data_IF_307563783895
#
_entry.id   IF_307563783895
#
_cell.length_a   1.000
_cell.length_b   1.000
_cell.length_c   1.000
_cell.angle_alpha   90.00
_cell.angle_beta   90.00
_cell.angle_gamma   90.00
#
_symmetry.space_group_name_H-M   'P 1'
#
loop_
_entity.id
_entity.type
_entity.pdbx_description
1 polymer ?
#
# COMPACT_ATOMS: atom_id res chain seq x y z
N UNK A 1 -33.29 9.89 -9.36
CA UNK A 1 -33.26 9.44 -11.29
C UNK A 1 -32.29 10.49 -12.18
N UNK A 2 -31.36 10.54 -11.74
CA UNK A 2 -30.55 11.53 -12.69
C UNK A 2 -29.82 10.41 -14.07
N UNK A 3 -30.59 11.10 -15.45
CA UNK A 3 -30.05 10.30 -16.03
C UNK A 3 -28.43 10.47 -16.63
N UNK A 4 -27.91 11.55 -16.47
CA UNK A 4 -26.44 11.88 -16.54
C UNK A 4 -25.58 10.98 -15.36
N UNK A 5 -26.09 10.45 -14.74
CA UNK A 5 -25.01 10.19 -13.31
C UNK A 5 -24.84 8.27 -13.67
N UNK A 6 -26.49 8.01 -14.56
CA UNK A 6 -25.94 6.57 -15.34
C UNK A 6 -25.49 6.54 -16.65
N UNK A 7 -25.39 7.62 -17.10
CA UNK A 7 -24.75 7.59 -18.33
C UNK A 7 -23.12 7.52 -18.12
N UNK A 8 -22.55 8.34 -16.49
CA UNK A 8 -21.53 8.54 -16.17
C UNK A 8 -21.10 7.28 -15.92
N UNK A 9 -22.14 6.42 -15.00
CA UNK A 9 -21.63 4.95 -14.77
C UNK A 9 -21.27 3.89 -15.71
N UNK A 10 -22.36 4.27 -16.96
CA UNK A 10 -22.58 3.34 -18.17
C UNK A 10 -20.64 3.61 -18.67
N UNK A 11 -20.66 4.67 -18.62
CA UNK A 11 -18.89 4.82 -19.45
C UNK A 11 -18.12 4.43 -18.64
N UNK A 12 -17.68 3.98 -16.99
CA UNK A 12 -16.98 3.14 -16.49
C UNK A 12 -17.09 1.95 -16.68
N UNK A 13 -18.16 1.50 -17.01
CA UNK A 13 -18.03 -0.10 -18.16
C UNK A 13 -18.12 -0.14 -19.18
N UNK A 14 -17.75 0.62 -20.13
CA UNK A 14 -17.28 0.29 -21.46
C UNK A 14 -16.36 -0.82 -21.38
N UNK A 15 -15.84 -1.84 -22.30
CA UNK A 15 -15.10 -2.78 -22.12
C UNK A 15 -13.61 -1.83 -22.89
N UNK A 16 -13.00 -2.14 -22.31
CA UNK A 16 -11.64 -1.99 -22.86
C UNK A 16 -11.44 -2.87 -24.07
N UNK A 17 -11.08 -2.22 -24.91
CA UNK A 17 -11.00 -3.13 -26.85
C UNK A 17 -9.71 -4.04 -26.23
N UNK A 18 -10.25 -5.62 -26.08
CA UNK A 18 -9.26 -6.06 -26.08
C UNK A 18 -8.28 -6.16 -27.26
N UNK A 19 -6.89 -6.29 -27.26
CA UNK A 19 -5.97 -6.48 -28.51
C UNK A 19 -6.92 -8.23 -29.35
N UNK A 20 -7.61 -7.93 -30.51
CA UNK A 20 -7.85 -9.14 -31.11
C UNK A 20 -6.25 -9.55 -31.32
N UNK A 21 -6.52 -10.83 -30.53
CA UNK A 21 -5.15 -11.65 -30.83
C UNK A 21 -4.23 -11.78 -31.93
N UNK A 22 -2.90 -10.83 -32.31
CA UNK A 22 -2.93 -10.86 -33.44
C UNK A 22 -2.95 -12.60 -33.73
N UNK A 23 -4.01 -12.24 -34.63
CA UNK A 23 -4.30 -13.69 -35.79
C UNK A 23 -2.83 -13.94 -36.43
N UNK A 24 -2.28 -15.79 -36.39
CA UNK A 24 -1.28 -15.71 -36.98
C UNK A 24 -1.60 -15.46 -38.32
N UNK A 25 -0.64 -14.60 -38.63
CA UNK A 25 -0.92 -13.40 -40.01
C UNK A 25 0.02 -14.82 -40.17
N UNK A 26 -1.18 -15.78 -41.23
CA UNK A 26 -0.49 -16.43 -42.83
C UNK A 26 0.81 -14.82 -43.49
N UNK A 27 1.79 -14.85 -43.57
CA UNK A 27 2.42 -13.93 -44.30
C UNK A 27 2.13 -13.82 -45.72
N UNK A 28 1.27 -12.96 -46.08
CA UNK A 28 0.47 -12.76 -47.31
C UNK A 28 -0.50 -11.65 -47.25
N UNK A 29 -0.21 -10.69 -47.50
CA UNK A 29 -0.80 -9.82 -47.79
C UNK A 29 -1.65 -8.53 -47.11
N UNK A 30 -0.42 -8.02 -45.87
CA UNK A 30 -0.56 -7.03 -45.37
C UNK A 30 -0.53 -5.38 -46.67
N UNK A 31 -1.20 -4.68 -46.90
CA UNK A 31 -0.92 -3.45 -47.48
C UNK A 31 0.19 -2.33 -46.76
N UNK A 32 1.19 -2.24 -47.52
CA UNK A 32 2.72 -1.23 -46.71
C UNK A 32 2.45 -0.04 -46.88
N UNK A 33 1.96 0.52 -45.26
CA UNK A 33 1.68 1.83 -44.83
C UNK A 33 0.74 2.05 -43.95
N UNK A 34 0.02 0.92 -43.29
CA UNK A 34 -0.88 1.05 -42.05
C UNK A 34 -0.14 0.82 -41.31
N UNK A 35 0.35 2.03 -40.76
CA UNK A 35 1.15 2.54 -39.13
C UNK A 35 0.09 2.36 -38.14
N UNK A 36 0.33 0.51 -37.42
CA UNK A 36 -0.49 -0.01 -36.24
C UNK A 36 -0.90 0.88 -35.08
N UNK A 37 -0.05 1.95 -35.13
CA UNK A 37 -0.06 2.86 -34.21
C UNK A 37 -1.45 4.21 -34.30
N UNK A 38 -2.42 3.78 -35.37
CA UNK A 38 -3.48 4.90 -35.71
C UNK A 38 -5.09 3.96 -36.09
N UNK A 39 -5.24 3.05 -35.11
CA UNK A 39 -6.35 2.30 -34.44
C UNK A 39 -7.01 3.88 -33.59
N UNK A 40 -7.70 4.25 -34.13
CA UNK A 40 -8.47 5.62 -33.35
C UNK A 40 -9.58 5.18 -32.67
N UNK A 41 -9.98 3.84 -31.90
CA UNK A 41 -10.73 3.58 -31.32
C UNK A 41 -10.29 3.46 -29.76
N UNK A 42 -9.17 2.71 -29.83
CA UNK A 42 -8.59 2.68 -28.35
C UNK A 42 -7.84 3.72 -27.52
N UNK A 43 -7.55 5.04 -28.08
CA UNK A 43 -7.52 5.80 -27.18
C UNK A 43 -8.67 6.60 -26.93
N UNK A 44 -9.79 6.81 -27.41
CA UNK A 44 -10.80 7.41 -27.23
C UNK A 44 -11.63 6.75 -25.43
N UNK A 45 -11.53 5.72 -25.60
CA UNK A 45 -12.27 5.12 -24.37
C UNK A 45 -11.70 5.31 -23.35
N UNK A 46 -10.74 5.24 -22.95
CA UNK A 46 -9.76 5.72 -21.72
C UNK A 46 -9.82 6.94 -20.86
N UNK A 47 -9.60 8.06 -22.05
CA UNK A 47 -9.94 9.28 -21.89
C UNK A 47 -11.74 9.50 -21.56
N UNK A 48 -12.55 8.89 -22.44
CA UNK A 48 -13.84 8.41 -21.86
C UNK A 48 -14.26 8.37 -20.30
N UNK A 49 -13.69 7.17 -20.00
CA UNK A 49 -13.55 7.17 -18.56
C UNK A 49 -12.72 7.68 -17.94
N UNK A 50 -11.47 8.84 -18.40
CA UNK A 50 -10.99 9.33 -17.05
C UNK A 50 -11.96 10.71 -16.68
N UNK A 51 -12.79 11.20 -18.15
CA UNK A 51 -13.70 12.54 -17.93
C UNK A 51 -14.77 12.04 -17.20
N UNK A 52 -15.29 10.45 -17.22
CA UNK A 52 -16.30 10.24 -16.34
C UNK A 52 -16.17 10.32 -14.40
N UNK A 53 -14.80 9.31 -14.29
CA UNK A 53 -14.44 9.74 -13.49
C UNK A 53 -14.08 10.77 -12.76
N UNK A 54 -13.36 11.64 -13.42
CA UNK A 54 -13.48 13.59 -12.84
C UNK A 54 -15.06 14.11 -13.19
N UNK A 55 -15.99 13.83 -13.69
CA UNK A 55 -17.30 14.42 -13.24
C UNK A 55 -17.56 13.26 -12.18
N UNK A 56 -17.64 12.43 -12.17
CA UNK A 56 -18.03 11.65 -10.71
C UNK A 56 -17.45 12.08 -9.65
N UNK A 57 -16.06 12.03 -9.47
CA UNK A 57 -15.70 12.52 -8.15
C UNK A 57 -16.26 14.22 -7.67
N UNK A 58 -15.97 15.42 -8.82
CA UNK A 58 -16.65 16.29 -8.38
C UNK A 58 -17.87 16.06 -7.68
N UNK A 59 -19.03 15.29 -8.37
CA UNK A 59 -20.31 15.54 -7.86
C UNK A 59 -20.09 14.88 -6.25
N UNK A 60 -19.81 13.73 -6.10
CA UNK A 60 -19.58 12.85 -5.37
C UNK A 60 -18.59 13.56 -3.65
N UNK A 61 -17.38 14.32 -3.91
CA UNK A 61 -17.01 15.43 -3.34
C UNK A 61 -18.06 16.44 -2.51
N UNK A 62 -18.77 16.83 -2.99
CA UNK A 62 -19.91 17.70 -2.80
C UNK A 62 -21.09 17.16 -1.91
N UNK A 63 -21.56 15.99 -2.50
CA UNK A 63 -23.09 15.95 -1.80
C UNK A 63 -22.84 14.10 -1.62
N UNK A 64 -23.06 14.00 -0.36
CA UNK A 64 -23.18 12.26 0.14
C UNK A 64 -24.43 11.71 -0.30
N UNK A 65 -25.49 12.04 -0.58
CA UNK A 65 -26.65 11.84 -1.49
C UNK A 65 -26.55 11.09 -2.75
N UNK A 66 -25.76 12.01 -3.64
CA UNK A 66 -25.00 11.68 -4.60
C UNK A 66 -24.14 10.58 -4.82
N UNK A 67 -23.26 10.62 -3.71
CA UNK A 67 -22.12 9.81 -4.03
C UNK A 67 -22.98 7.77 -3.14
N UNK A 68 -23.96 7.77 -2.73
CA UNK A 68 -24.54 6.95 -2.22
C UNK A 68 -25.42 6.61 -3.73
N UNK A 69 -26.06 7.33 -4.26
CA UNK A 69 -26.47 6.81 -5.60
C UNK A 69 -25.98 6.42 -6.47
N UNK A 70 -24.77 7.15 -6.79
CA UNK A 70 -23.19 6.49 -7.51
C UNK A 70 -22.95 4.90 -7.64
N UNK A 71 -23.13 5.11 -6.36
CA UNK A 71 -22.24 4.00 -5.97
C UNK A 71 -23.23 2.23 -5.94
N UNK A 72 -24.67 2.82 -5.63
CA UNK A 72 -25.88 1.81 -5.88
C UNK A 72 -26.17 1.74 -7.35
N UNK A 73 -25.77 3.05 -8.21
CA UNK A 73 -25.66 2.49 -9.49
C UNK A 73 -24.14 1.30 -10.13
N UNK A 74 -23.47 0.97 -9.50
CA UNK A 74 -22.45 -0.05 -9.67
C UNK A 74 -20.98 0.39 -9.85
N UNK A 75 -21.04 2.64 -9.95
CA UNK A 75 -19.35 3.13 -9.67
C UNK A 75 -18.23 2.11 -9.36
N UNK A 76 -18.71 1.93 -8.35
CA UNK A 76 -16.90 1.16 -7.16
C UNK A 76 -16.78 0.20 -8.09
N UNK A 77 -17.32 -1.06 -7.94
CA UNK A 77 -17.07 -1.95 -8.68
C UNK A 77 -16.22 -1.84 -10.12
N UNK A 78 -16.60 -0.50 -11.14
CA UNK A 78 -16.31 -0.85 -12.01
C UNK A 78 -14.75 0.00 -12.14
N UNK A 79 -14.69 1.34 -10.86
CA UNK A 79 -13.54 2.14 -10.74
C UNK A 79 -12.82 0.87 -9.93
N UNK A 80 -12.38 -0.11 -9.21
CA UNK A 80 -12.14 -1.20 -8.94
C UNK A 80 -11.27 -2.47 -10.10
N UNK A 81 -12.38 -2.57 -10.73
CA UNK A 81 -12.11 -3.11 -11.98
C UNK A 81 -11.14 -2.40 -13.19
N UNK A 82 -11.09 -0.98 -13.41
CA UNK A 82 -10.16 -0.41 -13.83
C UNK A 82 -8.68 -0.12 -13.15
N UNK A 83 -8.85 -0.09 -12.10
CA UNK A 83 -7.67 -0.13 -10.71
C UNK A 83 -6.45 -1.32 -10.91
N UNK A 84 -7.43 -2.44 -10.96
CA UNK A 84 -6.40 -3.48 -10.76
C UNK A 84 -6.53 -4.16 -12.31
N UNK A 85 -6.68 -3.68 -13.59
CA UNK A 85 -6.13 -3.50 -14.84
C UNK A 85 -4.75 -2.91 -15.09
N UNK A 86 -3.84 -4.05 -15.10
CA UNK A 86 -2.36 -3.38 -15.42
C UNK A 86 -2.20 -2.79 -16.33
N UNK A 87 -3.58 -3.68 -17.80
CA UNK A 87 -3.49 -2.56 -19.10
C UNK A 87 -4.18 -1.13 -19.04
N UNK A 88 -4.52 -0.92 -17.96
CA UNK A 88 -5.07 0.36 -17.83
C UNK A 88 -3.58 1.23 -17.70
N UNK A 89 -4.17 2.59 -18.66
CA UNK A 89 -3.03 3.60 -18.54
C UNK A 89 -3.02 4.11 -16.70
N UNK A 90 -1.50 3.97 -16.52
CA UNK A 90 -1.19 4.63 -14.96
C UNK A 90 -2.51 5.86 -14.40
N UNK A 91 -2.26 7.12 -15.51
CA UNK A 91 -3.01 8.03 -14.90
C UNK A 91 -4.81 7.72 -15.05
N UNK A 92 -5.35 6.88 -15.89
CA UNK A 92 -6.48 5.95 -15.48
C UNK A 92 -6.30 5.26 -14.40
N UNK A 93 -5.68 4.33 -14.08
CA UNK A 93 -5.92 3.70 -12.37
C UNK A 93 -5.76 4.54 -11.50
N UNK A 94 -4.45 5.61 -11.59
CA UNK A 94 -4.57 6.82 -10.26
C UNK A 94 -6.39 7.51 -10.06
N UNK A 95 -6.34 7.55 -10.99
CA UNK A 95 -7.78 8.52 -11.36
C UNK A 95 -9.17 7.40 -10.29
N UNK A 96 -8.94 6.35 -10.36
CA UNK A 96 -10.01 5.51 -10.48
C UNK A 96 -9.30 4.95 -9.14
N UNK A 97 -8.61 4.90 -8.81
CA UNK A 97 -8.06 4.74 -7.33
C UNK A 97 -8.92 5.90 -6.38
N UNK A 98 -8.48 7.11 -6.56
CA UNK A 98 -8.60 8.13 -6.27
C UNK A 98 -10.19 8.40 -5.57
N UNK A 99 -10.76 7.90 -6.56
CA UNK A 99 -12.33 7.77 -7.05
C UNK A 99 -12.90 6.48 -5.85
N UNK A 100 -12.25 6.16 -5.65
CA UNK A 100 -11.97 4.51 -4.54
C UNK A 100 -12.19 5.12 -3.33
N UNK A 101 -10.95 5.92 -2.81
CA UNK A 101 -10.72 6.62 -1.76
C UNK A 101 -11.66 7.59 -1.46
N UNK A 102 -12.28 8.69 -2.37
CA UNK A 102 -13.20 9.69 -1.87
C UNK A 102 -14.48 8.95 -2.16
N UNK A 103 -14.54 7.78 -2.04
CA UNK A 103 -15.73 6.59 -1.71
C UNK A 103 -16.01 5.95 -0.87
N UNK A 104 -14.78 5.65 0.30
CA UNK A 104 -14.43 4.73 1.53
C UNK A 104 -14.51 5.82 2.42
N UNK A 105 -14.12 7.27 1.64
CA UNK A 105 -14.19 8.11 3.19
C UNK A 105 -15.79 8.74 3.90
N UNK A 106 -16.32 8.31 2.71
CA UNK A 106 -17.89 8.41 2.94
C UNK A 106 -18.96 7.54 4.00
N UNK A 107 -18.90 7.68 5.23
CA UNK A 107 -19.35 6.90 6.24
C UNK A 107 -21.01 6.39 5.93
N UNK A 108 -21.33 6.83 5.31
CA UNK A 108 -22.89 7.18 5.05
C UNK A 108 -22.79 5.75 4.19
N UNK A 109 -22.13 5.82 2.92
CA UNK A 109 -21.84 4.18 2.24
C UNK A 109 -21.51 2.60 2.58
N UNK A 110 -20.34 3.09 4.73
CA UNK A 110 -20.67 1.56 4.81
C UNK A 110 -21.83 1.62 5.13
N UNK A 111 -23.10 1.93 5.50
CA UNK A 111 -24.18 0.72 5.65
C UNK A 111 -25.22 0.38 4.45
N UNK A 112 -24.88 0.90 3.62
CA UNK A 112 -25.86 0.43 2.08
C UNK A 112 -24.93 -0.51 1.43
N UNK A 113 -23.20 -0.78 1.93
CA UNK A 113 -22.28 -1.61 0.88
C UNK A 113 -21.79 -2.56 2.22
N UNK A 114 -22.47 -3.08 2.58
CA UNK A 114 -22.64 -4.43 3.94
C UNK A 114 -21.07 -5.31 3.24
N UNK A 115 -19.80 -4.82 3.84
CA UNK A 115 -18.41 -5.51 3.54
C UNK A 115 -17.55 -4.74 2.01
N UNK A 116 -18.58 -3.77 1.20
CA UNK A 116 -18.08 -3.47 0.60
C UNK A 116 -17.10 -2.38 -0.35
N UNK A 117 -16.88 -1.55 0.51
CA UNK A 117 -16.01 -0.04 0.26
C UNK A 117 -14.38 -0.34 0.91
N UNK A 118 -14.41 -0.80 2.26
CA UNK A 118 -12.98 -0.54 2.85
C UNK A 118 -12.35 -2.32 2.02
N UNK A 119 -13.12 -3.30 1.63
CA UNK A 119 -12.28 -4.53 0.81
C UNK A 119 -12.07 -3.64 -0.29
N UNK A 120 -12.82 -3.01 -1.28
CA UNK A 120 -12.35 -2.32 -2.26
C UNK A 120 -10.80 -1.77 -2.61
N UNK A 121 -11.31 -0.86 -1.38
CA UNK A 121 -9.44 -0.14 -1.00
C UNK A 121 -8.53 -0.87 -0.59
N UNK A 122 -8.54 -2.05 -0.17
CA UNK A 122 -7.70 -2.87 0.21
C UNK A 122 -7.51 -3.82 -0.99
N UNK A 123 -7.98 -4.15 -1.86
CA UNK A 123 -7.65 -4.50 -3.01
C UNK A 123 -7.43 -4.02 -4.09
N UNK A 124 -8.12 -2.76 -4.24
CA UNK A 124 -7.06 -1.92 -5.02
C UNK A 124 -5.53 -1.46 -4.63
N UNK A 125 -5.26 -1.01 -3.01
CA UNK A 125 -4.05 -0.93 -2.41
C UNK A 125 -3.63 -1.73 -2.50
N UNK A 126 -3.58 -3.30 -3.09
CA UNK A 126 -2.56 -4.34 -2.43
C UNK A 126 -2.05 -4.22 -4.54
N UNK A 127 -3.29 -4.17 -5.01
CA UNK A 127 -2.75 -4.07 -6.55
C UNK A 127 -1.67 -2.96 -7.48
N UNK A 128 -2.31 -1.85 -6.66
CA UNK A 128 -1.46 -0.98 -6.89
C UNK A 128 0.24 -0.81 -6.34
N UNK A 129 -0.10 -1.28 -5.14
CA UNK A 129 1.63 -1.37 -4.41
C UNK A 129 2.45 -2.61 -5.38
N UNK A 130 1.78 -3.52 -6.39
CA UNK A 130 2.46 -4.40 -6.87
C UNK A 130 3.10 -3.51 -8.64
N UNK A 131 2.35 -2.32 -8.76
CA UNK A 131 2.69 -2.07 -9.79
C UNK A 131 4.55 -1.28 -9.55
N UNK A 132 4.47 -1.36 -10.99
CA UNK A 132 5.74 -1.24 -11.54
C UNK A 132 6.00 0.74 -11.39
N UNK A 133 5.00 1.31 -12.07
CA UNK A 133 4.65 2.55 -11.82
C UNK A 133 4.58 3.41 -10.63
N UNK A 134 6.04 4.45 -10.33
CA UNK A 134 5.77 4.53 -8.80
C UNK A 134 4.78 5.65 -8.18
N UNK A 135 4.37 6.40 -9.07
CA UNK A 135 2.77 7.17 -8.48
C UNK A 135 1.77 6.32 -8.32
N UNK A 136 1.55 5.22 -9.03
CA UNK A 136 0.65 4.00 -8.96
C UNK A 136 0.88 3.57 -7.51
N UNK A 137 2.31 3.16 -7.07
CA UNK A 137 2.88 2.36 -5.96
C UNK A 137 2.24 3.18 -4.92
N UNK A 138 2.64 4.72 -5.04
CA UNK A 138 2.93 5.81 -3.87
C UNK A 138 1.17 5.73 -3.43
N UNK A 139 0.56 5.50 -4.66
CA UNK A 139 -1.33 5.74 -4.51
C UNK A 139 -1.47 4.45 -3.45
N UNK A 140 -1.42 3.34 -3.92
CA UNK A 140 -1.15 2.20 -3.16
C UNK A 140 -0.70 2.34 -1.65
N UNK A 141 0.45 2.83 -1.28
CA UNK A 141 0.71 3.11 -0.29
C UNK A 141 -0.26 3.85 0.66
N UNK A 142 -1.03 4.87 -0.13
CA UNK A 142 -1.86 6.08 0.83
C UNK A 142 -3.20 5.22 0.93
N UNK A 143 -3.59 3.95 -0.27
CA UNK A 143 -4.64 3.23 0.33
C UNK A 143 -4.55 2.31 1.18
N UNK A 144 -3.29 2.11 1.47
CA UNK A 144 -3.22 0.85 2.95
C UNK A 144 -3.05 2.07 4.09
N UNK A 145 -2.75 3.00 3.88
CA UNK A 145 -2.43 3.96 4.81
C UNK A 145 -4.39 4.18 5.51
N UNK A 146 -4.59 4.74 4.61
CA UNK A 146 -6.27 5.16 5.10
C UNK A 146 -7.11 3.92 5.08
N UNK A 147 -6.80 2.22 4.62
CA UNK A 147 -7.43 0.88 5.37
C UNK A 147 -6.83 0.84 6.36
N UNK A 148 -5.87 1.35 6.85
CA UNK A 148 -5.48 0.87 8.19
C UNK A 148 -5.49 1.80 9.43
N UNK A 149 -5.71 2.75 9.01
CA UNK A 149 -5.95 4.10 10.08
C UNK A 149 -7.19 3.44 10.80
N UNK A 150 -6.90 3.96 11.98
CA UNK A 150 -7.89 4.11 13.27
C UNK A 150 -8.19 5.55 13.57
N UNK A 151 -9.58 5.69 13.41
CA UNK A 151 -10.15 7.00 13.86
C UNK A 151 -9.75 7.37 15.19
N UNK A 152 -9.74 8.33 16.01
CA UNK A 152 -9.69 8.87 17.77
C UNK A 152 -10.99 8.30 17.62
N UNK A 153 -11.11 8.28 18.79
CA UNK A 153 -12.69 7.76 19.83
C UNK A 153 -12.87 9.24 20.50
N UNK A 154 -13.98 9.50 19.48
CA UNK A 154 -14.64 10.66 20.41
C UNK A 154 -15.78 10.73 20.79
N UNK A 155 -15.80 9.75 21.73
CA UNK A 155 -16.47 9.05 23.25
C UNK A 155 -17.46 8.48 23.14
N UNK A 156 -17.94 8.51 21.74
CA UNK A 156 -19.11 8.17 21.40
C UNK A 156 -18.86 6.37 20.75
N UNK A 157 -19.91 5.65 21.66
CA UNK A 157 -19.98 4.52 21.61
C UNK A 157 -19.01 3.65 20.25
N UNK A 158 -17.81 3.16 21.14
CA UNK A 158 -16.55 2.45 20.43
C UNK A 158 -16.80 1.08 19.41
N UNK A 159 -17.96 0.87 19.28
CA UNK A 159 -17.89 -0.55 18.80
C UNK A 159 -17.57 -1.31 17.24
N UNK A 160 -18.35 -0.44 16.15
CA UNK A 160 -18.07 -0.11 15.33
C UNK A 160 -16.80 -0.17 14.53
N UNK A 161 -16.35 1.63 14.48
CA UNK A 161 -15.44 1.89 13.28
C UNK A 161 -14.07 1.21 13.69
N UNK A 162 -14.08 0.82 15.18
CA UNK A 162 -12.42 0.53 15.82
C UNK A 162 -12.51 -0.79 15.48
N UNK A 163 -13.99 -2.05 15.54
CA UNK A 163 -13.41 -3.43 14.90
C UNK A 163 -13.27 -3.21 13.50
N UNK A 164 -14.28 -2.56 12.42
CA UNK A 164 -13.07 -2.24 10.97
C UNK A 164 -11.77 -1.93 10.82
N UNK A 165 -11.29 -1.06 11.59
CA UNK A 165 -9.69 -0.85 11.26
C UNK A 165 -8.90 -2.18 12.00
N UNK A 166 -9.58 -2.92 12.71
CA UNK A 166 -8.86 -4.02 13.23
C UNK A 166 -8.66 -5.31 12.20
N UNK A 167 -10.31 -5.20 11.10
CA UNK A 167 -10.39 -6.35 10.56
C UNK A 167 -9.78 -5.77 9.44
N UNK A 168 -9.77 -4.85 8.52
CA UNK A 168 -8.56 -4.28 8.03
C UNK A 168 -7.38 -4.44 8.33
N UNK A 169 -6.84 -4.16 9.13
CA UNK A 169 -5.17 -4.57 9.36
C UNK A 169 -5.02 -6.15 9.17
N UNK A 170 -5.50 -7.02 9.95
CA UNK A 170 -5.78 -8.09 9.40
C UNK A 170 -6.12 -8.58 8.08
N UNK A 171 -6.91 -8.06 7.19
CA UNK A 171 -6.98 -8.66 5.99
C UNK A 171 -5.23 -7.79 4.99
N UNK A 172 -5.38 -6.48 5.61
CA UNK A 172 -4.04 -6.36 5.22
C UNK A 172 -2.60 -7.33 5.05
N UNK A 173 -2.73 -7.36 6.09
CA UNK A 173 -1.61 -8.43 6.63
C UNK A 173 -1.55 -9.90 6.07
N UNK A 174 -2.49 -10.45 5.55
CA UNK A 174 -3.06 -11.44 5.21
C UNK A 174 -2.68 -11.44 3.91
N UNK A 175 -2.91 -10.28 3.50
CA UNK A 175 -2.54 -9.98 1.51
C UNK A 175 -1.04 -9.38 1.49
N UNK A 176 -0.27 -9.75 2.25
CA UNK A 176 1.03 -9.23 2.30
C UNK A 176 1.25 -7.62 2.34
N UNK A 177 0.34 -7.18 2.49
CA UNK A 177 0.61 -5.96 2.97
C UNK A 177 1.78 -5.17 3.38
N UNK A 178 2.70 -5.40 4.44
CA UNK A 178 3.73 -5.12 5.05
C UNK A 178 5.20 -5.18 4.31
N UNK A 179 4.75 -6.40 3.97
CA UNK A 179 6.03 -6.67 2.60
C UNK A 179 5.88 -5.81 1.56
N UNK A 180 4.81 -5.56 0.62
CA UNK A 180 5.01 -5.03 -0.25
C UNK A 180 5.16 -3.51 0.06
N UNK A 181 4.66 -2.74 1.39
CA UNK A 181 4.80 -1.45 1.83
C UNK A 181 6.67 -1.29 2.03
N UNK A 182 7.32 -2.25 2.67
CA UNK A 182 8.31 -2.33 3.21
C UNK A 182 9.76 -2.22 1.48
N UNK A 183 8.94 -3.56 0.39
CA UNK A 183 9.54 -3.14 -0.72
C UNK A 183 9.72 -1.92 -1.39
N UNK A 184 8.59 -1.14 -1.03
CA UNK A 184 8.42 0.25 -1.86
C UNK A 184 8.97 1.13 -1.15
N UNK A 185 9.08 1.05 0.23
CA UNK A 185 9.93 2.04 1.08
C UNK A 185 11.26 2.07 0.26
N UNK A 186 12.06 0.57 0.87
CA UNK A 186 13.38 0.47 -0.05
C UNK A 186 14.11 1.60 -1.04
N UNK A 187 12.98 1.38 -1.81
CA UNK A 187 12.63 2.44 -3.37
C UNK A 187 12.60 3.30 -3.39
N UNK A 188 11.78 4.12 -2.25
CA UNK A 188 12.04 5.37 -2.51
C UNK A 188 12.63 6.47 -1.19
N UNK A 189 12.92 5.77 -0.69
CA UNK A 189 13.89 6.11 0.45
C UNK A 189 15.42 6.92 -0.05
N UNK A 190 15.94 6.07 -0.86
CA UNK A 190 17.21 6.24 -1.63
C UNK A 190 16.91 8.11 -2.06
N UNK A 191 15.83 7.71 -3.30
CA UNK A 191 15.59 8.70 -3.72
C UNK A 191 14.89 10.07 -2.99
N UNK A 192 14.51 9.90 -1.82
CA UNK A 192 14.35 11.11 -0.75
C UNK A 192 15.29 11.74 0.47
N UNK A 193 16.26 10.74 0.02
CA UNK A 193 17.79 11.35 0.37
C UNK A 193 18.36 12.07 -0.71
N UNK A 194 18.29 11.40 -2.12
CA UNK A 194 18.74 12.40 -3.04
C UNK A 194 17.71 13.70 -3.34
N UNK A 195 16.62 13.86 -3.36
CA UNK A 195 15.65 14.73 -3.43
C UNK A 195 14.62 15.13 -2.42
N UNK A 196 14.38 16.51 -2.73
CA UNK A 196 13.46 16.74 -1.44
C UNK A 196 11.87 16.60 -2.17
N UNK A 197 12.32 16.70 -3.42
CA UNK A 197 11.02 16.47 -4.36
C UNK A 197 10.34 14.69 -3.82
N UNK A 198 11.22 13.69 -3.83
CA UNK A 198 10.46 12.49 -3.47
C UNK A 198 9.98 12.28 -2.08
N UNK A 199 10.40 13.41 -1.25
CA UNK A 199 10.28 13.01 0.18
C UNK A 199 8.54 12.88 0.54
N UNK A 200 7.34 13.38 -0.33
CA UNK A 200 6.21 12.81 -0.22
C UNK A 200 5.80 11.47 -0.39
N UNK A 201 6.14 10.82 -1.45
CA UNK A 201 6.47 9.54 -1.57
C UNK A 201 6.95 8.89 -0.62
N UNK A 202 7.97 8.74 -0.02
CA UNK A 202 8.79 8.22 1.53
C UNK A 202 7.61 8.58 2.55
N UNK A 203 7.11 9.48 2.78
CA UNK A 203 5.72 9.95 3.74
C UNK A 203 5.10 9.14 3.45
N UNK A 204 4.06 9.18 2.25
CA UNK A 204 3.18 7.92 2.07
C UNK A 204 3.48 6.91 2.72
N UNK A 205 4.56 6.13 2.27
CA UNK A 205 4.92 4.77 2.26
C UNK A 205 5.16 4.51 3.93
N UNK A 206 5.41 5.55 4.89
CA UNK A 206 6.16 5.36 6.49
C UNK A 206 4.70 5.55 6.88
N UNK A 207 3.51 6.32 6.11
CA UNK A 207 2.07 6.13 6.85
C UNK A 207 1.47 5.06 7.04
N UNK A 208 1.51 4.52 5.90
CA UNK A 208 1.17 3.01 5.69
C UNK A 208 1.81 2.41 6.56
N UNK A 209 3.24 2.14 6.70
CA UNK A 209 3.59 1.25 7.90
C UNK A 209 3.25 1.77 9.51
N UNK A 210 3.27 3.18 9.58
CA UNK A 210 2.70 3.55 10.83
C UNK A 210 1.47 3.57 11.07
N UNK A 211 0.37 3.41 10.11
CA UNK A 211 -0.93 2.72 10.70
C UNK A 211 -0.72 1.31 10.91
N UNK A 212 -0.48 0.39 10.34
CA UNK A 212 0.16 -0.91 10.14
C UNK A 212 0.72 -1.81 11.04
N UNK A 213 1.99 -1.00 11.82
CA UNK A 213 2.37 -1.15 12.73
C UNK A 213 1.18 -0.98 14.53
N UNK A 214 0.69 0.01 14.36
CA UNK A 214 -0.64 -0.68 14.90
C UNK A 214 -1.10 -1.93 15.73
N UNK A 215 -0.93 -2.85 14.75
CA UNK A 215 -1.17 -4.51 14.74
C UNK A 215 -0.62 -4.99 15.13
N UNK A 216 -0.89 -6.03 16.32
CA UNK A 216 0.19 -6.76 16.85
C UNK A 216 1.15 -7.58 15.70
N UNK A 217 0.01 -8.22 14.57
CA UNK A 217 0.08 -9.12 13.52
C UNK A 217 0.94 -8.33 12.63
N UNK A 218 0.55 -7.25 12.60
CA UNK A 218 2.02 -6.51 11.19
C UNK A 218 2.97 -6.45 12.08
N UNK A 219 3.28 -6.21 13.27
CA UNK A 219 4.34 -5.58 14.01
C UNK A 219 5.83 -6.80 13.72
N UNK A 220 5.30 -7.80 13.50
CA UNK A 220 6.14 -9.30 13.63
C UNK A 220 6.51 -9.03 12.33
N UNK A 221 5.73 -9.25 11.01
CA UNK A 221 6.14 -9.12 9.84
C UNK A 221 7.19 -7.80 9.48
N UNK A 222 6.75 -6.41 9.91
CA UNK A 222 7.47 -5.06 9.87
C UNK A 222 8.79 -4.99 10.29
N UNK A 223 9.32 -5.84 11.33
CA UNK A 223 9.94 -6.04 12.40
C UNK A 223 10.92 -6.99 11.64
N UNK A 224 10.65 -8.07 11.07
CA UNK A 224 11.49 -9.03 10.38
C UNK A 224 12.28 -9.17 8.93
N UNK A 225 11.76 -7.70 8.65
CA UNK A 225 11.94 -7.28 7.31
C UNK A 225 12.55 -5.66 6.98
N UNK A 226 12.28 -4.97 7.74
CA UNK A 226 11.80 -3.72 8.19
C UNK A 226 13.18 -2.80 9.10
N UNK A 227 13.27 -3.83 10.40
CA UNK A 227 13.99 -3.05 11.12
C UNK A 227 14.87 -2.23 11.26
N UNK A 228 15.97 -2.99 10.32
CA UNK A 228 17.34 -2.60 10.02
C UNK A 228 17.00 -1.35 8.79
N UNK A 229 16.00 -1.05 7.74
CA UNK A 229 15.74 -0.24 6.84
C UNK A 229 15.38 0.90 7.79
N UNK A 230 14.27 1.00 8.98
CA UNK A 230 13.52 1.98 9.54
C UNK A 230 14.57 2.80 10.26
N UNK A 231 15.47 1.93 10.83
CA UNK A 231 16.92 2.12 11.40
C UNK A 231 17.66 3.05 10.64
N UNK A 232 17.93 2.60 9.24
CA UNK A 232 18.82 3.29 8.82
C UNK A 232 18.15 5.07 7.83
N UNK A 233 16.62 4.19 7.92
CA UNK A 233 16.06 5.81 7.84
C UNK A 233 15.97 7.12 8.60
N UNK A 234 15.72 6.52 9.58
CA UNK A 234 15.55 7.67 10.82
C UNK A 234 17.06 8.12 10.64
N UNK A 235 18.41 7.26 10.83
CA UNK A 235 19.37 8.13 11.12
C UNK A 235 19.79 9.17 10.17
N UNK A 236 19.42 8.54 9.12
CA UNK A 236 19.75 9.40 8.25
C UNK A 236 18.94 10.81 7.62
N UNK A 237 18.02 10.44 8.01
CA UNK A 237 17.02 11.97 8.34
C UNK A 237 17.24 12.86 9.28
N UNK A 238 17.65 11.88 10.42
CA UNK A 238 18.06 13.17 11.38
C UNK A 238 19.53 13.80 11.18
N UNK A 239 20.06 13.18 10.25
CA UNK A 239 22.05 13.26 9.69
C UNK A 239 20.98 15.29 9.07
N UNK A 240 20.38 14.67 8.32
CA UNK A 240 19.68 15.86 7.29
C UNK A 240 18.96 16.83 8.29
N UNK A 241 18.31 16.58 9.22
CA UNK A 241 17.67 17.73 9.91
C UNK A 241 18.34 18.67 10.83
N UNK A 242 19.78 17.98 11.36
CA UNK A 242 20.61 18.78 12.17
C UNK A 242 21.23 19.28 11.76
N UNK A 243 21.15 19.36 9.86
CA UNK A 243 22.66 20.19 9.49
C UNK A 243 23.94 19.56 8.82
N UNK A 244 23.66 18.16 9.71
CA UNK A 244 24.76 16.78 8.61
C UNK A 244 24.53 16.98 7.61
N UNK A 245 25.73 17.53 7.24
CA UNK A 245 26.21 17.34 5.49
C UNK A 245 27.67 17.98 5.27
N UNK A 246 28.51 17.14 5.61
CA UNK A 246 29.45 16.61 4.66
C UNK A 246 30.28 18.26 5.20
N UNK A 247 31.83 17.99 5.54
CA UNK A 247 32.57 18.78 5.65
C UNK A 247 33.60 18.29 4.43
N UNK A 248 32.68 19.16 3.10
CA UNK A 248 33.21 19.08 1.45
C UNK A 248 33.96 20.15 1.39
N UNK A 249 34.74 21.02 1.30
CA UNK A 249 35.18 22.25 1.40
C UNK A 249 34.83 23.03 0.46
N UNK A 250 34.31 22.49 -0.79
CA UNK A 250 34.80 23.29 -1.89
C UNK A 250 33.62 23.28 -2.97
N UNK A 251 31.74 23.48 -2.60
CA UNK A 251 30.80 23.76 -2.98
C UNK A 251 30.03 25.06 -2.59
N UNK A 252 30.61 26.54 -3.33
CA UNK A 252 30.45 27.79 -3.02
C UNK A 252 28.92 27.67 -3.72
N UNK A 253 28.04 26.98 -2.88
CA UNK A 253 26.73 27.52 -3.85
C UNK A 253 25.74 28.36 -2.69
N UNK A 254 25.57 29.71 -3.24
CA UNK A 254 24.53 30.67 -2.26
C UNK A 254 23.60 30.04 -2.09
N UNK A 255 23.74 29.21 -0.69
CA UNK A 255 22.34 28.61 0.24
C UNK A 255 21.25 29.97 0.44
N UNK A 256 20.09 29.60 -0.22
CA UNK A 256 18.87 30.30 0.04
C UNK A 256 18.74 29.21 1.20
N UNK A 257 18.28 30.26 1.90
CA UNK A 257 18.39 30.02 3.57
C UNK A 257 16.69 29.55 3.39
N UNK A 258 15.64 29.68 2.46
CA UNK A 258 14.25 29.43 2.97
C UNK A 258 14.09 27.84 2.43
N UNK A 259 14.73 27.38 1.27
CA UNK A 259 13.99 25.95 0.63
C UNK A 259 14.98 25.24 1.57
N UNK A 260 16.26 25.35 2.24
CA UNK A 260 16.74 24.35 3.16
C UNK A 260 15.85 24.13 4.68
N UNK A 261 14.83 25.45 4.91
CA UNK A 261 14.10 24.78 6.21
C UNK A 261 12.92 24.03 6.06
N UNK A 262 12.35 24.31 4.92
CA UNK A 262 11.38 23.33 4.44
C UNK A 262 12.22 21.32 4.29
N UNK A 263 13.29 21.69 3.89
CA UNK A 263 14.32 20.72 4.07
C UNK A 263 14.61 19.88 4.97
N UNK A 264 14.64 20.82 6.21
CA UNK A 264 15.28 19.90 7.39
C UNK A 264 13.88 19.84 7.72
N UNK A 265 13.01 20.70 7.78
CA UNK A 265 11.57 20.22 8.72
C UNK A 265 11.17 19.05 8.15
N UNK A 266 10.60 18.96 6.21
CA UNK A 266 10.56 17.45 6.05
C UNK A 266 11.40 16.23 6.57
N UNK A 267 12.71 16.32 6.57
CA UNK A 267 13.13 15.44 6.88
C UNK A 267 12.93 14.75 8.46
N UNK A 268 13.00 16.03 9.70
CA UNK A 268 12.58 15.46 10.63
C UNK A 268 11.66 14.99 10.80
N UNK A 269 10.64 15.28 10.12
CA UNK A 269 8.82 14.44 9.93
C UNK A 269 9.17 13.01 9.47
N UNK A 270 9.88 12.98 8.81
CA UNK A 270 10.18 11.57 8.02
C UNK A 270 10.86 10.46 9.28
N UNK A 271 11.58 11.40 10.57
CA UNK A 271 12.74 11.06 10.51
C UNK A 271 11.44 10.26 12.01
N UNK A 272 10.96 11.47 12.29
CA UNK A 272 10.07 11.07 13.94
C UNK A 272 8.95 9.76 13.15
N UNK A 273 8.43 10.01 11.95
CA UNK A 273 7.57 8.76 11.66
C UNK A 273 8.13 7.44 11.83
N UNK A 274 9.87 6.95 11.25
CA UNK A 274 10.44 5.84 11.52
C UNK A 274 10.25 5.44 12.95
N UNK A 275 10.41 6.80 13.54
CA UNK A 275 11.01 6.44 14.98
C UNK A 275 9.63 5.80 15.80
N UNK A 276 9.03 6.50 15.58
CA UNK A 276 7.18 5.74 15.92
C UNK A 276 6.70 4.13 15.57
N UNK A 277 7.72 4.07 13.95
CA UNK A 277 7.01 2.69 13.79
C UNK A 277 8.44 2.04 14.28
N UNK A 278 9.26 2.25 14.80
CA UNK A 278 10.09 1.39 15.23
C UNK A 278 9.76 0.76 16.90
N UNK A 279 8.78 2.25 17.72
CA UNK A 279 8.59 1.99 19.16
C UNK A 279 7.30 0.93 19.03
N UNK A 280 6.71 1.55 18.54
CA UNK A 280 5.25 0.40 18.06
C UNK A 280 5.83 -1.03 18.06
N UNK A 281 7.21 -1.05 16.95
CA UNK A 281 7.63 -2.57 16.95
C UNK A 281 7.94 -2.78 18.20
N UNK A 282 8.77 -2.26 19.11
CA UNK A 282 9.17 -2.66 20.01
C UNK A 282 8.74 -2.74 21.40
N UNK A 283 7.40 -2.52 21.33
CA UNK A 283 5.87 -3.01 22.43
C UNK A 283 5.71 -4.43 21.99
N UNK A 284 6.22 -5.10 21.04
CA UNK A 284 6.25 -6.28 20.91
C UNK A 284 6.70 -7.38 21.39
N UNK A 285 6.35 -7.98 22.32
CA UNK A 285 8.04 -9.47 22.76
C UNK A 285 8.20 -10.11 22.13
N UNK A 286 7.66 -10.44 20.57
CA UNK A 286 7.88 -11.42 19.66
C UNK A 286 9.25 -10.86 19.30
N UNK A 287 9.55 -9.24 19.10
CA UNK A 287 10.47 -8.66 18.53
C UNK A 287 11.46 -8.24 18.96
N UNK A 288 11.81 -8.26 20.70
CA UNK A 288 12.66 -8.46 21.19
C UNK A 288 13.97 -8.73 20.90
N UNK A 289 14.11 -9.75 20.20
CA UNK A 289 14.90 -11.00 20.08
C UNK A 289 15.64 -10.17 18.54
N UNK A 290 14.95 -9.50 17.98
CA UNK A 290 15.33 -8.81 16.57
C UNK A 290 15.91 -7.52 16.67
N UNK A 291 15.58 -6.88 17.62
CA UNK A 291 15.79 -5.65 18.40
C UNK A 291 17.10 -5.78 18.88
N UNK A 292 17.58 -6.81 19.94
CA UNK A 292 18.97 -7.23 20.42
C UNK A 292 19.93 -7.52 19.35
N UNK A 293 19.12 -7.86 18.12
CA UNK A 293 20.17 -8.73 17.21
C UNK A 293 20.42 -7.39 16.08
N UNK A 294 19.63 -6.63 16.31
CA UNK A 294 19.73 -5.43 15.28
C UNK A 294 20.81 -4.58 16.18
N UNK A 295 20.66 -4.02 17.44
CA UNK A 295 21.58 -3.44 18.11
C UNK A 295 23.39 -4.11 18.33
N UNK A 296 23.21 -5.47 18.36
CA UNK A 296 24.31 -6.07 18.63
C UNK A 296 24.99 -5.76 16.68
N UNK A 297 24.24 -6.17 15.50
CA UNK A 297 24.90 -6.08 14.18
C UNK A 297 25.63 -4.20 14.69
N UNK A 298 24.83 -3.71 15.03
CA UNK A 298 24.57 -1.51 15.18
C UNK A 298 25.94 -1.28 15.53
N UNK A 299 25.71 -1.70 16.81
CA UNK A 299 27.36 -1.59 17.26
C UNK A 299 28.40 -2.12 16.85
N UNK A 300 28.65 -3.69 16.14
CA UNK A 300 29.65 -3.89 15.32
C UNK A 300 29.67 -3.05 14.07
N UNK A 301 29.03 -2.55 13.54
CA UNK A 301 29.24 -1.91 12.40
C UNK A 301 29.56 -0.51 12.75
N UNK A 302 29.08 0.29 13.96
CA UNK A 302 29.67 1.37 14.16
C UNK A 302 31.64 1.38 14.31
N UNK A 303 31.95 0.12 15.38
CA UNK A 303 33.15 -0.21 15.60
C UNK A 303 33.79 -0.68 14.54
N UNK A 304 33.38 -1.27 13.70
CA UNK A 304 34.39 -1.49 12.24
C UNK A 304 34.25 0.24 11.69
N UNK A 305 33.24 0.96 11.49
CA UNK A 305 33.56 2.48 10.94
C UNK A 305 34.42 2.84 11.45
N UNK A 306 34.25 3.00 13.22
CA UNK A 306 35.65 3.74 13.97
C UNK A 306 37.07 3.08 13.55
N UNK A 307 36.81 1.99 13.34
CA UNK A 307 38.38 1.58 13.18
C UNK A 307 38.88 1.78 12.41
N UNK A 308 37.86 1.90 10.81
CA UNK A 308 38.26 2.09 9.69
C UNK A 308 38.93 3.72 9.57
N UNK A 309 38.24 4.48 10.18
CA UNK A 309 38.43 6.02 10.31
C UNK A 309 39.39 5.99 11.18
N UNK A 310 39.95 5.28 11.89
CA UNK A 310 41.25 5.49 12.59
C UNK A 310 42.53 4.87 11.74
N UNK A 311 41.95 3.82 11.33
CA UNK A 311 42.66 3.60 10.11
C UNK A 311 43.31 4.22 8.91
N UNK A 312 42.35 5.29 8.49
CA UNK A 312 42.35 6.43 7.62
C UNK A 312 42.74 7.19 7.87
N UNK A 313 42.96 7.67 9.31
CA UNK A 313 43.84 9.06 10.23
C UNK A 313 45.09 8.87 9.94
N UNK A 314 45.27 7.98 10.02
CA UNK A 314 47.32 7.70 10.47
C UNK A 314 47.70 7.34 8.85
N UNK A 315 47.37 8.31 7.79
CA UNK A 315 48.63 8.28 6.96
C UNK A 315 49.85 8.11 7.41
N UNK A 316 50.63 7.01 7.82
CA UNK A 316 51.91 6.49 7.58
C UNK A 316 51.99 5.04 7.40
N UNK A 317 52.71 4.83 6.16
CA UNK A 317 53.09 3.52 5.61
C UNK A 317 53.13 2.59 6.92
N UNK A 318 52.12 1.44 6.91
CA UNK A 318 52.35 0.16 7.38
C UNK A 318 51.83 -0.86 6.61
N UNK A 319 52.93 -1.35 5.64
CA UNK A 319 52.60 -2.68 5.28
C UNK A 319 52.56 -3.83 5.68
N UNK A 320 51.10 -4.33 6.30
CA UNK A 320 50.94 -5.66 7.03
C UNK A 320 49.42 -5.47 8.17
N UNK A 321 48.52 -5.29 7.36
CA UNK A 321 47.29 -6.45 8.54
C UNK A 321 46.77 -6.66 7.61
N UNK A 322 46.62 -8.44 8.17
CA UNK A 322 46.03 -8.93 7.32
C UNK A 322 44.53 -8.98 7.57
N UNK A 323 43.45 -9.25 6.78
CA UNK A 323 42.05 -9.36 7.03
C UNK A 323 42.00 -10.85 7.58
N UNK A 324 41.15 -11.15 8.72
CA UNK A 324 40.60 -12.19 9.01
C UNK A 324 39.90 -12.56 7.83
N UNK A 325 40.62 -13.91 7.14
CA UNK A 325 39.92 -14.77 5.91
C UNK A 325 38.97 -15.30 6.71
N UNK A 326 37.47 -15.54 6.06
CA UNK A 326 36.69 -16.10 6.36
C UNK A 326 36.94 -17.36 5.73
N UNK A 327 37.32 -18.61 6.82
CA UNK A 327 37.66 -19.80 6.30
C UNK A 327 37.03 -20.96 7.37
N UNK A 328 35.96 -21.74 6.81
CA UNK A 328 35.74 -22.94 7.85
C UNK A 328 33.81 -22.85 7.59
N UNK A 329 33.12 -23.76 6.88
CA UNK A 329 32.90 -25.11 6.75
C UNK A 329 32.65 -25.35 4.87
N UNK A 330 33.41 -26.02 4.54
CA UNK A 330 32.90 -27.11 3.66
C UNK A 330 33.30 -28.27 3.93
N UNK A 331 31.90 -29.91 4.20
CA UNK A 331 32.94 -31.05 3.89
C UNK A 331 32.37 -31.28 2.52
N UNK A 332 33.46 -32.41 1.84
CA UNK A 332 33.43 -33.73 1.14
C UNK A 332 32.49 -33.41 -0.17
N UNK A 333 34.21 -33.47 -1.06
CA UNK A 333 33.92 -33.92 -2.38
C UNK A 333 33.32 -35.34 -2.35
N UNK A 334 33.34 -35.94 -4.13
CA UNK A 334 32.00 -36.15 -4.80
C UNK A 334 31.69 -37.57 -5.26
N UNK A 335 30.54 -37.50 -5.75
CA UNK A 335 30.09 -38.87 -6.18
C UNK A 335 29.56 -38.84 -7.40
N UNK A 336 29.33 -40.00 -8.12
CA UNK A 336 28.98 -40.20 -9.65
C UNK A 336 27.64 -39.92 -9.88
N UNK A 337 27.39 -39.60 -11.32
CA UNK A 337 26.14 -39.73 -12.23
C UNK A 337 25.53 -40.27 -12.05
N UNK A 338 24.09 -40.54 -11.90
CA UNK A 338 23.21 -41.79 -11.88
C UNK A 338 22.17 -40.09 -13.31
N UNK A 339 21.72 -41.42 -14.30
CA UNK A 339 21.13 -41.62 -15.34
C UNK A 339 19.75 -40.89 -14.85
N UNK A 340 18.41 -40.25 -15.58
CA UNK A 340 17.22 -40.35 -14.99
C UNK A 340 16.15 -41.82 -15.54
N UNK A 341 15.84 -42.55 -14.82
CA UNK A 341 15.08 -43.47 -14.81
C UNK A 341 13.85 -42.74 -15.46
N UNK A 342 13.12 -43.12 -16.59
CA UNK A 342 11.60 -42.66 -16.89
C UNK A 342 10.74 -43.72 -16.06
N UNK A 343 9.48 -43.24 -15.59
CA UNK A 343 8.08 -44.02 -15.36
C UNK A 343 7.06 -43.55 -14.48
N UNK A 344 5.96 -44.18 -14.43
CA UNK A 344 5.31 -43.91 -15.83
C UNK A 344 3.82 -43.56 -16.00
N UNK A 345 3.28 -43.29 -17.23
CA UNK A 345 1.88 -42.84 -17.41
C UNK A 345 0.63 -43.74 -17.12
N UNK A 346 -0.20 -43.14 -16.68
CA UNK A 346 -1.72 -43.88 -16.85
C UNK A 346 -2.14 -43.79 -14.93
N UNK A 347 -3.81 -43.88 -15.63
CA UNK A 347 -5.00 -43.11 -15.89
C UNK A 347 -5.59 -42.27 -15.67
N UNK A 348 -6.57 -41.84 -16.37
CA UNK A 348 -7.32 -40.66 -15.89
C UNK A 348 -8.78 -41.18 -15.44
N UNK A 349 -9.65 -39.93 -15.83
CA UNK A 349 -10.89 -39.43 -15.64
C UNK A 349 -11.42 -38.65 -14.27
N UNK A 350 -12.06 -37.87 -14.18
CA UNK A 350 -13.33 -37.40 -15.58
C UNK A 350 -13.49 -35.77 -14.58
N UNK A 351 -14.23 -35.09 -15.89
CA UNK A 351 -14.05 -33.11 -15.51
C UNK A 351 -15.37 -33.33 -14.98
N UNK A 352 -15.49 -31.74 -14.17
CA UNK A 352 -16.82 -30.62 -13.62
C UNK A 352 -16.63 -30.18 -11.83
N UNK A 353 -16.13 -29.14 -11.73
CA UNK A 353 -16.70 -28.62 -11.02
C UNK A 353 -16.65 -27.19 -11.44
N UNK A 354 -18.14 -26.78 -11.83
CA UNK A 354 -18.58 -25.51 -11.92
C UNK A 354 -18.65 -24.27 -10.38
N UNK A 355 -18.62 -23.33 -10.04
CA UNK A 355 -18.78 -22.92 -9.48
C UNK A 355 -20.21 -22.69 -8.72
N UNK A 356 -20.49 -23.01 -8.21
CA UNK A 356 -21.85 -22.83 -7.10
C UNK A 356 -22.30 -21.76 -6.42
N UNK A 357 -23.63 -21.25 -7.47
CA UNK A 357 -24.43 -20.27 -6.10
C UNK A 357 -24.60 -20.18 -5.24
N UNK A 358 -23.77 -19.23 -4.24
CA UNK A 358 -24.74 -19.09 -3.03
C UNK A 358 -26.43 -18.51 -3.05
N UNK A 359 -27.44 -19.50 -2.94
CA UNK A 359 -28.70 -18.86 -2.61
C UNK A 359 -28.64 -18.34 -1.26
N UNK A 360 -29.37 -17.20 -0.86
CA UNK A 360 -30.03 -16.41 -0.33
C UNK A 360 -30.88 -17.27 0.45
N UNK A 361 -31.24 -18.41 1.44
CA UNK A 361 -32.14 -18.81 2.69
C UNK A 361 -32.68 -17.84 3.59
N UNK A 362 -33.87 -17.49 3.98
CA UNK A 362 -34.72 -16.59 4.85
C UNK A 362 -35.28 -17.93 6.18
N UNK A 363 -35.01 -17.30 6.93
CA UNK A 363 -36.00 -18.06 7.97
C UNK A 363 -35.75 -19.02 8.72
N UNK A 364 -36.00 -19.48 9.85
CA UNK A 364 -36.37 -18.84 11.09
C UNK A 364 -36.67 -19.61 12.44
N UNK A 365 -36.43 -19.24 13.67
CA UNK A 365 -37.75 -20.19 14.38
C UNK A 365 -37.17 -19.01 16.12
N UNK A 366 -38.14 -18.78 16.23
CA UNK A 366 -38.77 -17.99 18.16
C UNK A 366 -38.44 -19.20 19.17
N UNK A 367 -38.14 -18.75 20.21
CA UNK A 367 -39.04 -18.92 21.42
C UNK A 367 -38.65 -17.54 23.23
N UNK A 368 -39.12 -17.42 23.39
CA UNK A 368 -39.90 -16.34 23.97
C UNK A 368 -39.42 -16.70 25.81
N UNK A 369 -39.25 -15.39 26.29
CA UNK A 369 -39.87 -15.29 28.08
C UNK A 369 -38.58 -15.05 28.19
N UNK A 370 -38.74 -13.87 29.34
CA UNK A 370 -38.94 -13.21 31.08
C UNK A 370 -38.64 -11.70 31.19
N UNK A 371 -40.04 -11.59 31.93
CA UNK A 371 -40.00 -10.26 32.55
C UNK A 371 -39.50 -9.90 33.63
N UNK A 372 -38.94 -8.76 33.48
CA UNK A 372 -39.35 -8.24 34.85
C UNK A 372 -39.29 -6.41 34.80
N UNK A 373 -40.27 -6.11 35.31
CA UNK A 373 -40.72 -4.49 35.26
C UNK A 373 -39.41 -3.40 36.09
N UNK A 374 -39.33 -2.75 35.34
CA UNK A 374 -38.79 -1.15 36.21
C UNK A 374 -39.97 0.33 36.31
N UNK A 375 -40.44 0.84 37.04
CA UNK A 375 -41.33 1.46 37.33
C UNK A 375 -40.51 3.35 36.53
N UNK A 376 -41.23 3.54 35.65
CA UNK A 376 -41.19 5.10 35.40
C UNK A 376 -42.10 6.09 35.46
N UNK A 377 -41.98 6.57 36.19
CA UNK A 377 -43.07 7.91 36.84
C UNK A 377 -43.18 8.89 35.85
N UNK A 378 -44.15 9.62 35.81
CA UNK A 378 -44.53 10.64 34.92
C UNK A 378 -43.97 11.71 35.67
N UNK A 379 -43.42 12.50 34.65
CA UNK A 379 -43.79 14.06 35.04
C UNK A 379 -43.32 14.68 33.61
N UNK A 380 -44.43 15.49 33.30
CA UNK A 380 -44.48 16.52 31.97
C UNK A 380 -43.98 17.96 32.89
N UNK A 381 -43.23 18.71 32.24
CA UNK A 381 -43.43 20.26 31.89
C UNK A 381 -42.56 20.61 31.06
N UNK A 382 -43.08 21.89 29.91
CA UNK A 382 -42.74 22.94 29.64
C UNK A 382 -41.93 22.84 28.49
N UNK A 383 -42.53 23.76 27.14
CA UNK A 383 -41.99 24.17 26.26
C UNK A 383 -41.90 26.20 26.94
N UNK A 384 -40.86 26.77 26.66
CA UNK A 384 -41.26 28.30 26.09
C UNK A 384 -39.28 28.50 25.64
N UNK A 385 -39.25 29.52 24.72
CA UNK A 385 -40.15 30.12 23.66
C UNK A 385 -39.55 29.74 22.42
#
# INVERSE_FOLDING_TARGET
DDPTLRTLVACLALPYPIPAPASVSTPDAAPPGVDPALAPGRDAFWKIRMIALGCLWAVCARDCRVAATVAELGAVPHAVAITCDELARPELRLRASGFISLMSDNVELHVHFPGGTPACVEVAAITLLRSEHWDVADEGCRGVARAAFRPAEDGREPGVRQKLSTDSRRRLNDAGAPDLVLAHVRRVHERALASVAARPSCAAALTALLNLSTSKECQVSICKGGLLLLLRIHAAFLDISSGGCGTGPDTGFVRRRGAESDAAESAEHLASMAAAIIENLALNSENRTRFYRAELRGTSALVSRQVAAAAGAEGGDVSGISTPLDQGLHPGSPAKPRTPAQRPTGPGLPPGLQPREIVLGRNGARSPGRDRPTTASSSASSAHA
#
